data_IF_865416605840
#
_entry.id   IF_865416605840
#
_cell.length_a   1.000
_cell.length_b   1.000
_cell.length_c   1.000
_cell.angle_alpha   90.00
_cell.angle_beta   90.00
_cell.angle_gamma   90.00
#
_symmetry.space_group_name_H-M   'P 1'
#
loop_
_entity.id
_entity.type
_entity.pdbx_description
1 polymer ?
#
# COMPACT_ATOMS: atom_id res chain seq x y z
N UNK A 1 8.09 6.00 -5.00
CA UNK A 1 9.03 6.36 -4.20
C UNK A 1 9.26 5.92 -2.86
N UNK A 2 10.48 5.11 -2.29
CA UNK A 2 10.67 4.85 -1.23
C UNK A 2 11.74 5.29 -0.51
N UNK A 3 11.72 5.43 0.94
CA UNK A 3 12.36 6.04 1.88
C UNK A 3 12.57 4.78 2.84
N UNK A 4 13.97 4.67 3.41
CA UNK A 4 14.91 3.88 3.91
C UNK A 4 15.37 4.86 4.95
N UNK A 5 14.78 4.62 6.09
CA UNK A 5 15.93 5.29 7.63
C UNK A 5 17.04 4.31 7.83
N UNK A 6 18.24 4.59 8.69
CA UNK A 6 19.01 3.75 9.05
C UNK A 6 18.43 3.64 10.50
N UNK A 7 17.74 3.87 10.89
CA UNK A 7 16.69 3.52 12.31
C UNK A 7 15.72 2.44 12.12
N UNK A 8 16.07 1.38 11.11
CA UNK A 8 14.53 0.52 11.08
C UNK A 8 13.47 0.80 10.20
N UNK A 9 13.03 2.50 9.93
CA UNK A 9 11.77 2.24 9.38
C UNK A 9 11.77 2.85 8.21
N UNK A 10 10.86 2.59 7.21
CA UNK A 10 10.06 2.82 6.10
C UNK A 10 9.55 3.28 5.31
N UNK A 11 9.47 4.09 4.47
CA UNK A 11 7.99 4.38 3.86
C UNK A 11 8.15 4.49 2.46
N UNK A 12 7.07 4.00 1.94
CA UNK A 12 6.68 3.74 0.39
C UNK A 12 5.30 4.73 -0.51
N UNK A 13 5.55 5.37 -1.36
CA UNK A 13 4.14 5.90 -1.77
C UNK A 13 4.28 5.78 -3.38
N UNK A 14 3.63 5.34 -3.99
CA UNK A 14 3.35 5.31 -5.41
C UNK A 14 2.28 5.76 -5.82
N UNK A 15 2.19 6.18 -7.17
CA UNK A 15 1.27 7.31 -7.69
C UNK A 15 1.01 6.22 -8.88
N UNK A 16 -0.34 5.97 -9.49
CA UNK A 16 -0.15 5.35 -10.77
C UNK A 16 -1.61 6.50 -11.77
N UNK A 17 -1.43 6.68 -12.52
CA UNK A 17 -2.25 6.88 -13.48
C UNK A 17 -3.18 5.89 -14.13
N UNK A 18 -4.37 6.48 -14.32
CA UNK A 18 -5.14 5.26 -15.00
C UNK A 18 -4.79 4.89 -16.49
N UNK A 19 -4.65 4.22 -17.22
CA UNK A 19 -4.08 3.94 -18.35
C UNK A 19 -5.60 4.32 -19.55
N UNK A 20 -5.47 5.08 -20.06
CA UNK A 20 -6.63 5.37 -21.44
C UNK A 20 -5.88 4.13 -22.31
N UNK A 21 -6.14 2.96 -22.26
CA UNK A 21 -5.49 1.90 -23.29
C UNK A 21 -6.63 1.24 -24.60
N UNK A 22 -7.97 1.64 -24.24
CA UNK A 22 -8.96 1.34 -25.26
C UNK A 22 -10.03 2.05 -25.14
N UNK A 23 -10.54 3.27 -26.10
CA UNK A 23 -11.32 3.52 -26.93
C UNK A 23 -11.21 4.54 -27.95
N UNK A 24 -11.45 4.19 -29.03
CA UNK A 24 -11.39 4.26 -30.81
C UNK A 24 -12.24 5.66 -30.49
N UNK A 25 -12.54 6.17 -29.53
CA UNK A 25 -14.08 7.91 -29.34
C UNK A 25 -13.35 8.19 -28.51
N UNK A 26 -13.00 9.82 -29.03
CA UNK A 26 -12.62 11.15 -28.13
C UNK A 26 -13.65 11.17 -27.24
N UNK A 27 -13.56 11.12 -25.87
CA UNK A 27 -13.70 11.32 -24.56
C UNK A 27 -12.90 11.56 -24.05
N UNK A 28 -12.62 13.24 -23.97
CA UNK A 28 -12.28 14.06 -23.25
C UNK A 28 -12.32 13.59 -21.71
N UNK A 29 -10.71 13.62 -21.59
CA UNK A 29 -10.36 12.96 -20.11
C UNK A 29 -10.46 14.12 -19.58
N UNK A 30 -11.83 13.87 -17.90
CA UNK A 30 -12.06 15.04 -17.04
C UNK A 30 -11.44 14.29 -15.90
N UNK A 31 -11.05 13.13 -16.16
CA UNK A 31 -10.86 12.41 -14.45
C UNK A 31 -9.34 12.07 -14.73
N UNK A 32 -8.69 13.05 -13.64
CA UNK A 32 -7.12 12.78 -13.83
C UNK A 32 -6.68 12.26 -12.51
N UNK A 33 -7.42 11.68 -11.65
CA UNK A 33 -6.98 11.07 -10.52
C UNK A 33 -6.53 10.25 -10.37
N UNK A 34 -5.07 10.06 -9.69
CA UNK A 34 -4.46 8.58 -9.80
C UNK A 34 -4.18 8.12 -8.46
N UNK A 35 -4.29 6.79 -8.37
CA UNK A 35 -4.57 5.74 -7.70
C UNK A 35 -3.30 6.11 -6.76
N UNK A 36 -3.42 6.19 -5.68
CA UNK A 36 -2.33 6.40 -4.57
C UNK A 36 -2.23 5.46 -3.29
N UNK A 37 -1.19 4.59 -3.79
CA UNK A 37 -0.86 3.70 -2.57
C UNK A 37 0.42 4.33 -1.87
N UNK A 38 0.33 4.38 -0.29
CA UNK A 38 0.83 4.29 0.72
C UNK A 38 1.08 3.44 1.73
N UNK A 39 2.47 3.26 2.23
CA UNK A 39 3.38 2.51 3.19
C UNK A 39 3.83 2.41 3.94
N UNK A 40 3.90 1.94 5.01
CA UNK A 40 5.01 2.35 5.93
C UNK A 40 5.51 1.45 6.68
N UNK A 41 6.63 1.03 7.02
CA UNK A 41 7.28 -0.08 7.79
C UNK A 41 8.31 0.31 8.60
N UNK A 42 8.32 -0.62 10.23
CA UNK A 42 9.54 -0.43 10.94
C UNK A 42 10.06 -1.73 11.54
N UNK A 43 10.94 -1.92 11.26
CA UNK A 43 11.93 -3.27 11.72
C UNK A 43 13.04 -2.86 12.56
N UNK A 44 13.50 -3.93 13.39
CA UNK A 44 14.01 -3.92 14.66
C UNK A 44 14.51 -5.89 14.86
N UNK A 45 15.69 -5.98 15.91
CA UNK A 45 16.06 -7.12 16.23
C UNK A 45 14.80 -7.97 16.32
N UNK A 46 13.80 -7.70 16.93
CA UNK A 46 12.40 -8.44 17.63
C UNK A 46 11.61 -8.71 16.51
N UNK A 47 11.57 -7.98 14.99
CA UNK A 47 10.63 -8.49 13.80
C UNK A 47 10.68 -7.14 13.40
N UNK A 48 9.05 -6.86 13.10
CA UNK A 48 8.58 -6.08 11.98
C UNK A 48 7.24 -6.01 12.04
N UNK A 49 6.95 -4.30 12.34
CA UNK A 49 5.42 -4.20 11.35
C UNK A 49 5.25 -3.11 10.60
N UNK A 50 4.12 -3.42 9.62
CA UNK A 50 4.38 -2.66 8.51
C UNK A 50 2.87 -2.59 8.03
N UNK A 51 2.35 -1.50 7.62
CA UNK A 51 1.09 -1.24 6.75
C UNK A 51 0.91 -0.09 5.71
N UNK A 52 0.06 -0.73 4.90
CA UNK A 52 0.32 -0.31 3.50
C UNK A 52 -1.86 0.23 3.34
N UNK A 53 -1.93 1.69 2.82
CA UNK A 53 -3.42 1.53 2.88
C UNK A 53 -2.80 2.20 0.97
N UNK A 54 -4.56 1.75 -0.12
CA UNK A 54 -4.58 2.59 -0.96
C UNK A 54 -5.69 2.81 -1.63
N UNK A 55 -5.71 4.26 -1.75
CA UNK A 55 -6.63 4.68 -2.64
C UNK A 55 -6.99 5.51 -3.64
N UNK A 56 -7.94 4.05 -4.42
CA UNK A 56 -8.76 4.38 -5.67
C UNK A 56 -10.04 5.72 -5.43
N UNK A 57 -9.25 6.80 -6.81
CA UNK A 57 -9.85 7.74 -7.14
C UNK A 57 -10.90 7.60 -7.98
N UNK A 58 -11.25 6.54 -8.51
CA UNK A 58 -12.13 6.20 -9.64
C UNK A 58 -13.29 5.76 -9.02
N UNK A 59 -13.14 5.32 -7.62
CA UNK A 59 -14.47 4.53 -7.39
C UNK A 59 -14.41 4.42 -5.90
N UNK A 60 -14.02 5.65 -5.28
CA UNK A 60 -14.44 6.28 -4.31
C UNK A 60 -13.39 4.95 -3.11
N UNK A 61 -12.74 4.41 -3.36
CA UNK A 61 -12.40 2.92 -2.32
C UNK A 61 -11.14 3.04 -1.73
N UNK A 62 -11.69 2.51 -0.47
CA UNK A 62 -9.73 2.40 0.22
C UNK A 62 -9.64 0.88 0.43
N UNK A 63 -8.55 0.48 0.38
CA UNK A 63 -7.84 -0.85 0.81
C UNK A 63 -7.03 -0.31 2.44
N UNK A 64 -7.10 -1.54 2.94
CA UNK A 64 -5.87 -1.15 4.16
C UNK A 64 -5.11 -2.51 4.45
N UNK A 65 -3.87 -2.22 4.51
CA UNK A 65 -3.62 -4.13 5.16
C UNK A 65 -2.34 -3.51 6.29
N UNK A 66 -2.51 -4.58 7.25
CA UNK A 66 -1.50 -4.47 8.57
C UNK A 66 -0.75 -5.69 8.24
N UNK A 67 0.45 -5.65 8.68
CA UNK A 67 1.12 -7.28 9.33
C UNK A 67 2.46 -6.93 10.06
N UNK A 68 2.19 -7.68 11.45
CA UNK A 68 3.21 -8.17 12.33
C UNK A 68 4.31 -9.11 11.87
N UNK A 69 5.07 -9.04 12.29
CA UNK A 69 6.09 -10.03 12.58
C UNK A 69 6.89 -9.94 13.62
N UNK A 70 6.95 -11.15 14.26
CA UNK A 70 7.85 -11.06 15.74
C UNK A 70 8.61 -12.13 15.69
N UNK A 71 10.00 -12.19 15.58
CA UNK A 71 11.17 -12.99 16.20
C UNK A 71 11.03 -13.60 17.46
N UNK A 72 10.98 -15.18 17.25
CA UNK A 72 10.99 -15.69 18.10
C UNK A 72 12.65 -16.42 18.76
N UNK A 73 13.09 -16.61 17.71
CA UNK A 73 14.82 -16.91 17.78
C UNK A 73 15.50 -16.48 16.74
N UNK A 74 16.93 -16.72 16.47
CA UNK A 74 17.38 -16.29 15.15
C UNK A 74 17.22 -17.28 14.17
N UNK A 75 16.28 -18.19 14.35
CA UNK A 75 15.90 -18.93 13.11
C UNK A 75 14.54 -19.52 12.84
N UNK A 76 13.90 -18.70 14.22
CA UNK A 76 12.18 -18.94 13.87
C UNK A 76 11.44 -17.90 14.18
N UNK A 77 10.14 -17.21 13.28
CA UNK A 77 9.43 -16.10 13.40
C UNK A 77 8.33 -16.56 13.54
N UNK A 78 7.09 -15.67 13.50
CA UNK A 78 5.76 -15.97 13.58
C UNK A 78 5.13 -14.35 12.76
N UNK A 79 3.83 -14.88 12.34
CA UNK A 79 3.86 -13.50 11.60
C UNK A 79 2.24 -13.29 11.97
N UNK A 80 1.48 -12.27 11.81
CA UNK A 80 0.00 -12.18 11.58
C UNK A 80 -0.06 -10.83 10.81
N UNK A 81 -1.62 -11.18 9.95
CA UNK A 81 -1.81 -9.95 8.82
C UNK A 81 -3.20 -9.64 8.97
N UNK A 82 -4.09 -8.45 8.43
CA UNK A 82 -5.77 -9.03 8.53
C UNK A 82 -5.51 -7.24 7.34
N UNK A 83 -6.73 -7.28 6.89
CA UNK A 83 -6.50 -6.43 5.53
C UNK A 83 -8.15 -6.09 5.73
N UNK A 84 -8.61 -4.77 4.86
CA UNK A 84 -10.12 -4.56 4.88
C UNK A 84 -9.58 -3.95 3.39
N UNK A 85 -10.80 -3.92 2.80
CA UNK A 85 -11.42 -3.28 1.73
C UNK A 85 -12.77 -2.47 1.44
N UNK A 86 -13.19 -1.58 1.55
CA UNK A 86 -14.46 -0.89 1.30
C UNK A 86 -15.16 -1.39 -0.09
N UNK A 87 -16.02 -2.49 -0.26
CA UNK A 87 -16.19 -2.74 -1.63
C UNK A 87 -17.36 -1.56 -1.56
N UNK A 88 -17.88 -1.08 -2.70
CA UNK A 88 -19.29 -0.50 -2.87
C UNK A 88 -20.12 -1.74 -3.10
N UNK A 89 -21.38 -1.89 -2.18
CA UNK A 89 -22.38 -3.15 -2.47
C UNK A 89 -24.02 -3.02 -3.26
#
# INVERSE_FOLDING_TARGET
YTFTGGNGFSAILSLEEGGNGDSDVDVTLNDYTPHIVGGLKYAGGWGSIAAVVAYDSVIEEWAAKVRGDVNLTDQFSVWVQAGYSSEES
#
